data_IF_917949585736
#
_entry.id   IF_917949585736
#
_cell.length_a   1.000
_cell.length_b   1.000
_cell.length_c   1.000
_cell.angle_alpha   90.00
_cell.angle_beta   90.00
_cell.angle_gamma   90.00
#
_symmetry.space_group_name_H-M   'P 1'
#
loop_
_entity.id
_entity.type
_entity.pdbx_description
1 polymer ?
#
# COMPACT_ATOMS: atom_id res chain seq x y z
N UNK A 1 14.73 -9.35 3.57
CA UNK A 1 14.44 -9.50 2.65
C UNK A 1 14.01 -8.56 1.63
N UNK A 2 12.42 -8.82 1.55
CA UNK A 2 11.47 -7.95 0.76
C UNK A 2 11.67 -6.12 1.40
N UNK A 3 11.49 -6.08 2.36
CA UNK A 3 11.83 -4.43 2.90
C UNK A 3 12.55 -3.97 2.46
N UNK A 4 14.13 -4.24 2.87
CA UNK A 4 15.34 -3.84 2.16
C UNK A 4 15.41 -3.40 0.68
N UNK A 5 14.82 -4.84 0.41
CA UNK A 5 14.90 -4.63 -1.65
C UNK A 5 13.94 -3.58 -1.95
N UNK A 6 12.68 -3.52 -1.40
CA UNK A 6 11.74 -2.34 -1.78
C UNK A 6 12.13 -0.62 -1.81
N UNK A 7 12.49 -1.01 -0.12
CA UNK A 7 13.34 0.63 -0.02
C UNK A 7 14.42 0.86 -0.79
N UNK A 8 15.25 0.11 -1.10
CA UNK A 8 16.55 0.45 -1.83
C UNK A 8 16.01 1.17 -3.56
N UNK A 9 14.95 0.34 -3.69
CA UNK A 9 14.07 0.93 -5.17
C UNK A 9 13.39 2.33 -5.00
N UNK A 10 13.26 2.52 -4.09
CA UNK A 10 12.33 3.67 -3.36
C UNK A 10 13.26 5.00 -3.53
N UNK A 11 14.61 4.46 -2.51
CA UNK A 11 15.95 5.50 -2.26
C UNK A 11 16.06 5.69 -3.67
N UNK A 12 16.77 5.08 -4.62
CA UNK A 12 17.26 4.99 -5.86
C UNK A 12 16.79 5.98 -6.55
N UNK A 13 15.31 6.24 -6.53
CA UNK A 13 14.16 6.77 -7.21
C UNK A 13 14.18 8.35 -6.47
N UNK A 14 14.93 9.05 -5.54
CA UNK A 14 14.78 9.76 -4.55
C UNK A 14 13.73 9.79 -3.94
N UNK A 15 12.91 8.80 -3.55
CA UNK A 15 11.63 8.59 -2.97
C UNK A 15 12.11 8.23 -1.06
N UNK A 16 11.85 8.95 0.01
CA UNK A 16 12.74 8.64 1.38
C UNK A 16 11.88 8.06 1.72
N UNK A 17 12.31 6.58 1.97
CA UNK A 17 12.12 5.16 2.57
C UNK A 17 13.30 5.19 3.64
N UNK A 18 13.02 3.92 4.41
CA UNK A 18 13.75 3.72 5.72
C UNK A 18 15.05 3.17 5.26
N UNK A 19 15.95 3.26 5.33
CA UNK A 19 17.36 2.21 5.51
C UNK A 19 17.61 1.14 5.91
N UNK A 20 17.90 0.21 5.78
CA UNK A 20 18.12 -0.94 6.44
C UNK A 20 19.49 -0.42 7.09
N UNK A 21 19.79 -0.53 8.72
CA UNK A 21 21.20 -0.26 9.29
C UNK A 21 21.92 -1.87 9.14
N UNK A 22 20.90 -3.15 9.65
CA UNK A 22 21.82 -3.97 10.33
C UNK A 22 20.69 -4.88 10.11
N UNK A 23 20.79 -6.37 10.16
CA UNK A 23 19.74 -7.11 10.37
C UNK A 23 20.35 -8.71 11.08
N UNK A 24 19.43 -9.13 11.88
CA UNK A 24 19.75 -10.28 12.86
C UNK A 24 18.27 -10.99 12.35
N UNK A 25 18.77 -11.73 11.10
CA UNK A 25 17.29 -12.39 11.19
C UNK A 25 16.86 -13.84 12.24
N UNK A 26 18.54 -14.11 12.44
CA UNK A 26 18.64 -15.24 12.92
C UNK A 26 18.02 -15.05 14.47
N UNK A 27 17.73 -13.63 15.17
CA UNK A 27 17.37 -13.30 15.95
C UNK A 27 15.61 -12.70 16.11
N UNK A 28 15.16 -12.78 14.88
CA UNK A 28 13.95 -11.98 14.60
C UNK A 28 13.99 -10.65 14.71
N UNK A 29 15.22 -9.79 14.75
CA UNK A 29 14.88 -8.48 14.73
C UNK A 29 16.03 -7.65 13.31
N UNK A 30 15.59 -6.17 13.07
CA UNK A 30 16.19 -5.72 11.85
C UNK A 30 16.22 -4.02 13.05
N UNK A 31 17.02 -3.48 12.67
CA UNK A 31 17.20 -2.07 12.86
C UNK A 31 17.47 -1.35 11.20
N UNK A 32 16.55 -0.25 11.42
CA UNK A 32 16.27 0.73 10.25
C UNK A 32 16.25 1.84 10.60
N UNK A 33 16.00 2.87 9.77
CA UNK A 33 16.41 4.56 9.73
C UNK A 33 15.05 4.66 10.63
N UNK A 34 14.56 5.94 11.78
CA UNK A 34 14.28 6.27 12.04
C UNK A 34 13.81 7.46 11.40
N UNK A 35 12.99 7.45 10.93
CA UNK A 35 11.72 8.96 10.14
C UNK A 35 10.59 9.44 10.92
N UNK A 36 10.93 9.32 11.90
CA UNK A 36 10.28 10.32 13.30
C UNK A 36 9.25 9.96 13.57
N UNK A 37 8.24 10.36 14.20
CA UNK A 37 7.34 10.09 15.24
C UNK A 37 5.49 10.85 14.16
N UNK A 38 5.92 12.09 13.25
CA UNK A 38 5.16 12.64 12.65
C UNK A 38 4.36 12.32 11.22
N UNK A 39 3.70 11.31 11.43
CA UNK A 39 2.96 10.98 10.11
C UNK A 39 1.95 12.03 9.69
N UNK A 40 1.56 11.92 8.35
CA UNK A 40 0.88 12.95 7.58
C UNK A 40 -0.56 12.89 7.84
N UNK A 41 -1.01 11.86 8.69
CA UNK A 41 -2.57 12.02 9.20
C UNK A 41 -2.40 12.72 10.77
N UNK A 42 -1.40 12.49 11.46
CA UNK A 42 -1.34 13.15 12.67
C UNK A 42 -1.74 14.90 12.30
N UNK A 43 -0.47 15.18 11.13
CA UNK A 43 -0.43 16.39 10.77
C UNK A 43 -2.23 17.36 10.10
N UNK A 44 -2.71 16.00 9.19
CA UNK A 44 -3.75 16.38 8.63
C UNK A 44 -5.19 16.34 9.70
N UNK A 45 -5.06 16.17 10.67
CA UNK A 45 -5.98 16.07 12.08
C UNK A 45 -5.85 17.24 12.56
N UNK A 46 -4.44 18.22 12.58
CA UNK A 46 -4.12 19.15 13.87
C UNK A 46 -5.44 20.33 12.91
N UNK A 47 -5.71 21.20 13.42
CA UNK A 47 -6.44 22.29 12.94
C UNK A 47 -5.76 23.55 12.18
N UNK A 48 -5.83 24.40 11.51
CA UNK A 48 -5.32 25.11 10.70
C UNK A 48 -3.83 25.07 10.22
N UNK A 49 -3.43 23.79 9.87
CA UNK A 49 -2.35 23.44 9.03
C UNK A 49 -3.22 23.48 7.67
N UNK A 50 -1.93 23.81 6.74
CA UNK A 50 -2.69 24.34 5.19
C UNK A 50 -2.51 22.71 4.87
N UNK A 51 -3.38 22.21 4.69
CA UNK A 51 -3.88 21.15 4.41
C UNK A 51 -3.52 20.51 2.72
N UNK A 52 -4.00 21.76 1.99
CA UNK A 52 -3.72 21.43 0.14
C UNK A 52 -2.54 21.04 -0.10
N UNK A 53 -1.34 21.90 1.36
CA UNK A 53 0.47 21.65 1.05
C UNK A 53 0.83 20.12 0.61
N UNK A 54 0.26 19.84 1.98
CA UNK A 54 0.30 18.11 1.98
C UNK A 54 -0.54 17.53 1.13
N UNK A 55 -1.34 18.27 0.55
CA UNK A 55 -1.92 16.81 -0.65
C UNK A 55 -1.40 17.31 -2.08
N UNK A 56 -0.51 18.19 -2.07
CA UNK A 56 -0.17 18.54 -3.43
C UNK A 56 1.27 17.74 -3.31
N UNK A 57 2.04 17.79 -1.92
CA UNK A 57 3.21 16.93 -1.78
C UNK A 57 2.53 15.25 -1.84
N UNK A 58 1.78 14.74 -1.32
CA UNK A 58 1.46 13.57 -1.43
C UNK A 58 1.13 13.10 -2.94
N UNK A 59 0.26 13.59 -3.88
CA UNK A 59 0.30 13.65 -5.06
C UNK A 59 1.70 13.58 -5.88
N UNK A 60 2.60 14.55 -5.69
CA UNK A 60 3.76 14.67 -6.66
C UNK A 60 4.62 13.17 -6.15
N UNK A 61 3.99 12.71 -4.84
CA UNK A 61 5.52 11.71 -4.48
C UNK A 61 4.40 10.29 -5.03
N UNK A 62 3.10 10.60 -5.20
CA UNK A 62 2.57 9.26 -5.75
C UNK A 62 2.75 9.03 -7.29
N UNK A 63 3.34 10.35 -8.19
CA UNK A 63 3.54 10.29 -9.63
C UNK A 63 4.93 9.80 -9.56
N UNK A 64 5.66 10.29 -9.11
CA UNK A 64 7.09 9.98 -8.30
C UNK A 64 6.89 8.52 -8.19
N UNK A 65 6.61 7.68 -7.24
CA UNK A 65 6.48 6.66 -7.46
C UNK A 65 5.75 5.57 -8.56
N UNK A 66 4.60 5.81 -9.13
CA UNK A 66 4.55 5.40 -10.27
C UNK A 66 5.05 5.84 -11.62
N UNK A 67 6.17 6.56 -11.67
CA UNK A 67 7.59 6.81 -12.47
C UNK A 67 8.54 5.87 -12.57
N UNK A 68 8.70 4.80 -11.68
CA UNK A 68 9.81 3.99 -11.23
C UNK A 68 9.29 3.22 -12.38
N UNK A 69 10.51 2.50 -13.22
CA UNK A 69 10.69 1.94 -14.18
C UNK A 69 11.65 0.69 -13.64
N UNK A 70 12.78 0.76 -13.16
CA UNK A 70 13.39 0.15 -12.53
C UNK A 70 12.64 -1.23 -11.00
N UNK A 71 12.83 -2.57 -11.52
CA UNK A 71 11.64 -3.50 -10.93
C UNK A 71 13.03 -4.00 -9.97
N UNK A 72 13.97 -4.39 -10.54
CA UNK A 72 15.37 -5.48 -9.91
C UNK A 72 16.01 -4.72 -9.03
N UNK A 73 16.94 -5.42 -8.37
CA UNK A 73 17.75 -4.56 -7.16
C UNK A 73 18.52 -6.12 -6.46
N UNK A 74 19.55 -5.44 -6.12
CA UNK A 74 20.07 -6.70 -4.79
C UNK A 74 20.02 -6.19 -3.41
N UNK A 75 18.87 -7.21 -3.14
CA UNK A 75 18.71 -7.40 -1.34
C UNK A 75 19.85 -7.27 -0.54
N UNK A 76 19.97 -6.94 0.34
CA UNK A 76 21.52 -7.06 1.55
C UNK A 76 22.19 -8.50 1.45
N UNK A 77 21.59 -9.49 0.92
CA UNK A 77 22.15 -10.51 0.42
C UNK A 77 22.88 -11.01 -0.57
N UNK A 78 23.23 -9.94 -1.18
CA UNK A 78 23.57 -9.71 -2.62
C UNK A 78 22.58 -10.62 -3.66
N UNK A 79 21.10 -10.77 -3.17
CA UNK A 79 20.35 -11.81 -4.30
C UNK A 79 19.41 -10.71 -4.83
N UNK A 80 19.47 -11.44 -6.03
CA UNK A 80 18.19 -10.51 -7.27
C UNK A 80 16.96 -10.65 -6.32
N UNK A 81 16.08 -9.31 -6.13
CA UNK A 81 14.94 -9.33 -5.78
C UNK A 81 14.25 -8.83 -7.43
N UNK A 82 13.24 -8.81 -7.41
CA UNK A 82 12.06 -8.59 -8.30
C UNK A 82 11.11 -8.16 -8.16
N UNK A 83 10.59 -6.70 -8.15
CA UNK A 83 8.90 -6.74 -7.58
C UNK A 83 8.10 -7.50 -7.97
N UNK A 84 7.47 -8.58 -7.76
CA UNK A 84 6.52 -9.29 -8.32
C UNK A 84 4.87 -7.95 -8.83
N UNK A 85 4.44 -9.23 -10.00
CA UNK A 85 3.26 -8.38 -10.43
C UNK A 85 1.96 -8.69 -9.86
N UNK A 86 1.50 -7.68 -9.92
CA UNK A 86 -0.45 -8.20 -9.07
C UNK A 86 -1.24 -8.60 -10.15
N UNK A 87 -1.50 -9.74 -9.88
CA UNK A 87 -2.21 -10.75 -10.84
C UNK A 87 -3.49 -10.95 -10.09
N UNK A 88 -4.49 -11.65 -10.70
CA UNK A 88 -5.68 -12.18 -10.62
C UNK A 88 -6.02 -12.90 -9.29
N UNK A 89 -4.83 -13.73 -9.02
CA UNK A 89 -4.50 -14.22 -8.35
C UNK A 89 -4.79 -13.99 -6.85
N UNK A 90 -3.56 -12.80 -6.74
CA UNK A 90 -3.32 -11.99 -5.47
C UNK A 90 -4.56 -11.48 -4.97
N UNK A 91 -5.21 -10.63 -6.12
CA UNK A 91 -6.68 -10.16 -6.17
C UNK A 91 -8.17 -10.98 -5.26
N UNK A 92 -8.27 -11.88 -5.46
CA UNK A 92 -9.05 -12.73 -5.19
C UNK A 92 -8.51 -13.90 -3.72
N UNK A 93 -7.26 -13.70 -3.53
CA UNK A 93 -6.85 -14.26 -2.38
C UNK A 93 -7.23 -12.69 -0.83
N UNK A 94 -6.84 -11.81 -1.42
CA UNK A 94 -7.23 -10.17 -1.03
C UNK A 94 -8.69 -10.36 -0.75
N UNK A 95 -9.47 -10.21 -1.59
CA UNK A 95 -10.96 -10.28 -1.35
C UNK A 95 -11.52 -11.57 -0.33
N UNK A 96 -10.59 -12.76 -0.91
CA UNK A 96 -11.16 -13.86 0.32
C UNK A 96 -10.96 -13.24 1.65
N UNK A 97 -10.18 -12.65 1.97
CA UNK A 97 -9.76 -12.25 3.35
C UNK A 97 -10.54 -11.37 4.55
N UNK A 98 -11.56 -11.20 3.20
CA UNK A 98 -13.28 -10.36 4.10
C UNK A 98 -13.90 -12.03 4.36
N UNK A 99 -13.76 -12.93 3.49
CA UNK A 99 -14.57 -14.33 4.22
C UNK A 99 -13.77 -15.10 5.58
N UNK A 100 -12.06 -14.94 5.12
CA UNK A 100 -11.75 -15.54 6.55
C UNK A 100 -11.83 -15.18 7.84
N UNK A 101 -11.64 -13.60 7.84
CA UNK A 101 -11.96 -12.50 8.94
C UNK A 101 -12.90 -12.74 9.33
N UNK A 102 -13.94 -11.93 8.23
CA UNK A 102 -14.97 -10.93 8.67
C UNK A 102 -16.38 -12.33 9.20
N UNK A 103 -16.48 -12.59 7.82
CA UNK A 103 -17.66 -13.91 7.35
C UNK A 103 -17.44 -15.09 8.48
N UNK A 104 -15.86 -15.67 8.35
CA UNK A 104 -15.94 -16.91 9.10
C UNK A 104 -15.90 -16.51 11.03
N UNK A 105 -16.25 -15.48 11.62
CA UNK A 105 -16.73 -14.81 13.06
C UNK A 105 -17.91 -14.45 13.22
N UNK A 106 -18.50 -14.03 12.04
CA UNK A 106 -20.34 -12.85 12.08
C UNK A 106 -21.23 -13.96 11.56
N UNK A 107 -20.97 -14.92 10.66
CA UNK A 107 -22.24 -16.08 10.45
C UNK A 107 -21.82 -17.12 10.74
N UNK A 108 -23.08 -18.03 10.68
CA UNK A 108 -23.35 -18.92 11.06
C UNK A 108 -23.04 -20.22 10.20
N UNK A 109 -22.22 -21.67 10.52
CA UNK A 109 -21.76 -22.44 9.44
C UNK A 109 -22.52 -22.72 8.29
N UNK A 110 -23.79 -22.94 8.15
CA UNK A 110 -24.37 -22.61 6.97
C UNK A 110 -24.55 -21.49 6.29
N UNK A 111 -24.51 -20.54 6.82
CA UNK A 111 -24.63 -18.82 6.28
C UNK A 111 -23.26 -18.87 5.87
N UNK A 112 -22.63 -19.31 6.38
CA UNK A 112 -21.14 -19.05 5.55
C UNK A 112 -20.61 -19.65 4.18
N UNK A 113 -21.09 -20.86 4.28
CA UNK A 113 -20.74 -21.74 3.13
C UNK A 113 -21.26 -21.11 2.26
N UNK A 114 -22.84 -20.72 2.08
CA UNK A 114 -23.61 -19.52 0.90
C UNK A 114 -23.08 -18.91 0.69
N UNK A 115 -22.47 -18.08 1.48
CA UNK A 115 -21.97 -16.50 1.33
C UNK A 115 -20.68 -16.30 0.72
N UNK A 116 -19.72 -17.51 1.08
CA UNK A 116 -18.26 -18.16 0.15
C UNK A 116 -18.74 -17.95 -1.34
N UNK A 117 -19.32 -18.89 -1.41
CA UNK A 117 -20.33 -19.42 -3.04
C UNK A 117 -20.48 -18.55 -3.65
N UNK A 118 -21.17 -17.30 -3.03
CA UNK A 118 -21.89 -16.24 -3.87
C UNK A 118 -20.79 -14.88 -4.00
N UNK A 119 -19.80 -15.02 -3.07
CA UNK A 119 -18.71 -14.10 -3.15
C UNK A 119 -18.17 -14.22 -4.06
N UNK A 120 -17.18 -16.01 -4.04
CA UNK A 120 -16.51 -16.33 -5.26
C UNK A 120 -16.73 -15.52 -6.42
N UNK A 121 -18.45 -16.15 -6.96
CA UNK A 121 -18.77 -15.42 -8.01
C UNK A 121 -18.87 -14.43 -8.41
N UNK A 122 -18.89 -13.54 -7.76
CA UNK A 122 -19.17 -12.00 -7.78
C UNK A 122 -17.60 -11.79 -8.05
N UNK A 123 -16.86 -11.79 -6.71
CA UNK A 123 -15.46 -11.47 -7.44
C UNK A 123 -14.98 -12.29 -8.30
N UNK A 124 -14.65 -13.22 -8.84
CA UNK A 124 -14.58 -13.68 -10.37
C UNK A 124 -15.31 -13.19 -11.52
N UNK A 125 -16.32 -12.51 -10.98
CA UNK A 125 -17.27 -11.34 -12.35
C UNK A 125 -16.28 -10.44 -12.46
N UNK A 126 -16.01 -9.82 -11.58
CA UNK A 126 -15.50 -8.90 -11.26
C UNK A 126 -13.98 -8.60 -11.72
N UNK A 127 -13.24 -9.66 -10.84
CA UNK A 127 -11.76 -9.58 -11.78
C UNK A 127 -11.31 -9.61 -13.35
N UNK A 128 -12.78 -10.30 -13.53
CA UNK A 128 -12.63 -10.79 -14.92
C UNK A 128 -13.00 -9.28 -15.87
N UNK A 129 -13.27 -8.50 -15.27
CA UNK A 129 -13.79 -7.42 -15.87
C UNK A 129 -12.53 -5.53 -15.68
N UNK A 130 -11.43 -6.51 -15.11
CA UNK A 130 -10.51 -5.64 -14.66
C UNK A 130 -9.39 -5.32 -15.65
N UNK A 131 -9.24 -4.21 -16.75
CA UNK A 131 -8.11 -3.79 -17.13
C UNK A 131 -7.06 -3.68 -16.60
N UNK A 132 -6.01 -5.17 -16.19
CA UNK A 132 -4.93 -4.90 -15.00
C UNK A 132 -3.87 -4.87 -15.84
N UNK A 133 -4.11 -3.60 -17.25
CA UNK A 133 -3.13 -3.45 -18.54
C UNK A 133 -1.71 -2.89 -17.39
N UNK A 134 -1.77 -2.32 -16.57
CA UNK A 134 -1.20 -1.06 -15.95
C UNK A 134 0.23 -1.31 -15.65
N UNK A 135 1.49 -1.59 -15.82
CA UNK A 135 2.46 -1.94 -15.24
C UNK A 135 3.21 -1.01 -14.53
N UNK A 136 2.99 -0.35 -13.20
CA UNK A 136 3.11 1.14 -12.52
C UNK A 136 3.65 0.43 -11.23
N UNK A 137 4.48 0.68 -10.69
CA UNK A 137 5.28 0.25 -9.00
C UNK A 137 3.58 0.71 -8.05
N UNK A 138 3.10 -0.37 -7.41
CA UNK A 138 2.29 0.20 -6.55
C UNK A 138 2.46 -0.26 -5.54
N UNK A 139 3.00 0.87 -3.95
CA UNK A 139 2.67 0.23 -2.43
C UNK A 139 1.67 -0.52 -2.34
N UNK A 140 0.72 -0.33 -2.18
CA UNK A 140 -0.45 -1.16 -1.68
C UNK A 140 -1.29 -0.64 -0.51
N UNK A 141 -0.36 0.09 0.48
CA UNK A 141 -0.78 0.79 1.43
C UNK A 141 -0.07 2.41 1.61
N UNK A 142 -0.83 2.89 0.27
CA UNK A 142 -0.75 4.30 0.17
C UNK A 142 -1.51 5.08 0.68
N UNK A 143 -1.47 5.55 1.91
CA UNK A 143 -2.37 5.96 2.97
C UNK A 143 -1.95 7.08 3.94
N UNK A 144 -2.29 8.01 4.27
CA UNK A 144 -1.87 9.00 5.47
C UNK A 144 -0.66 8.58 6.47
N UNK A 145 -1.38 7.58 6.69
CA UNK A 145 -0.56 7.12 8.13
C UNK A 145 0.71 6.53 7.80
N UNK A 146 1.19 5.87 6.62
CA UNK A 146 2.28 5.03 6.35
C UNK A 146 3.16 6.41 5.56
N UNK A 147 2.99 7.73 5.65
CA UNK A 147 3.31 9.18 5.03
C UNK A 147 4.07 9.56 6.28
N UNK A 148 5.67 9.83 6.40
CA UNK A 148 6.28 10.62 7.29
C UNK A 148 6.35 12.02 6.97
N UNK A 149 6.17 12.50 8.25
CA UNK A 149 6.41 14.36 7.54
C UNK A 149 8.10 14.34 7.99
N UNK A 150 9.02 14.71 7.51
CA UNK A 150 10.21 14.57 7.66
C UNK A 150 11.07 15.84 6.88
N UNK A 151 11.33 16.62 7.78
CA UNK A 151 11.55 17.86 7.44
C UNK A 151 10.55 18.76 6.27
N UNK A 152 11.15 19.10 5.07
CA UNK A 152 10.44 19.56 3.87
C UNK A 152 9.98 18.71 2.84
N UNK A 153 9.99 17.37 3.16
CA UNK A 153 9.76 16.21 2.48
C UNK A 153 8.67 15.31 2.92
N UNK A 154 7.93 14.45 2.24
CA UNK A 154 7.26 13.25 2.79
C UNK A 154 8.09 11.67 2.80
N UNK A 155 8.20 10.88 3.47
CA UNK A 155 8.63 9.38 3.74
C UNK A 155 7.87 8.83 3.60
N UNK A 156 8.22 7.98 2.85
CA UNK A 156 7.16 6.25 2.99
C UNK A 156 7.75 5.33 3.82
N UNK A 157 6.52 4.50 4.72
CA UNK A 157 6.80 3.83 5.53
C UNK A 157 6.12 2.06 4.76
N UNK A 158 6.67 1.13 5.45
CA UNK A 158 5.42 -0.10 4.97
C UNK A 158 5.26 -0.66 4.18
N UNK A 159 6.54 -0.52 3.07
CA UNK A 159 6.91 -0.65 1.71
C UNK A 159 6.42 -2.28 0.96
N UNK A 160 6.55 -2.82 2.13
CA UNK A 160 7.50 -4.83 1.93
C UNK A 160 6.39 -5.88 1.18
N UNK A 161 4.90 -5.18 1.27
CA UNK A 161 4.54 -5.36 0.07
C UNK A 161 3.57 -4.80 -1.19
N UNK A 162 4.52 -3.75 -2.05
CA UNK A 162 4.83 -3.22 -2.95
C UNK A 162 4.94 -4.43 -4.50
N UNK A 163 4.09 -4.22 -5.25
CA UNK A 163 3.55 -4.84 -6.38
C UNK A 163 3.91 -3.70 -7.50
N UNK A 164 4.15 -4.67 -8.95
CA UNK A 164 3.83 -3.83 -10.30
C UNK A 164 2.06 -3.99 -10.72
N UNK A 165 1.77 -3.25 -10.85
CA UNK A 165 -0.36 -2.81 -11.21
C UNK A 165 -1.00 -2.04 -11.33
N UNK A 166 -2.00 -1.85 -11.31
CA UNK A 166 -2.36 -0.66 -11.77
C UNK A 166 -2.10 0.83 -11.17
N UNK A 167 -2.74 1.53 -11.89
CA UNK A 167 -2.06 3.77 -11.32
C UNK A 167 -3.19 3.66 -10.55
N UNK A 168 -4.23 3.62 -10.54
CA UNK A 168 -5.34 3.64 -9.89
C UNK A 168 -5.37 3.23 -8.40
N UNK A 169 -4.67 2.02 -7.97
CA UNK A 169 -4.82 1.22 -6.74
C UNK A 169 -4.40 2.12 -5.36
N UNK A 170 -3.00 2.88 -5.67
CA UNK A 170 -2.73 3.86 -4.44
C UNK A 170 -3.95 5.12 -4.80
N UNK A 171 -3.95 5.46 -5.72
CA UNK A 171 -4.79 6.69 -5.60
C UNK A 171 -6.22 6.13 -4.71
N UNK A 172 -6.88 4.88 -5.13
CA UNK A 172 -8.01 4.47 -4.62
C UNK A 172 -7.59 4.35 -3.26
N UNK A 173 -6.58 3.94 -2.51
CA UNK A 173 -6.36 3.89 -1.20
C UNK A 173 -6.20 5.23 -0.55
N UNK A 174 -5.20 6.49 -0.72
CA UNK A 174 -5.45 7.54 -0.52
C UNK A 174 -6.76 8.30 -0.57
N UNK A 175 -7.63 8.40 -1.26
CA UNK A 175 -9.29 8.85 -1.76
C UNK A 175 -10.21 8.47 -0.03
N UNK A 176 -9.96 6.42 -0.46
CA UNK A 176 -10.86 5.95 0.10
C UNK A 176 -10.30 5.36 1.97
N UNK A 177 -9.36 6.57 2.73
CA UNK A 177 -8.89 6.21 3.25
C UNK A 177 -9.99 6.10 4.59
N UNK A 178 -10.21 5.40 5.47
CA UNK A 178 -11.36 5.54 6.65
C UNK A 178 -10.82 5.61 7.59
N UNK A 179 -9.49 6.37 7.61
CA UNK A 179 -8.60 7.13 8.92
C UNK A 179 -9.28 8.82 8.88
N UNK A 180 -9.08 8.97 7.26
CA UNK A 180 -9.27 10.37 7.18
C UNK A 180 -10.38 10.46 6.02
N UNK A 181 -11.73 11.08 7.01
CA UNK A 181 -12.73 11.40 5.58
C UNK A 181 -11.67 12.70 4.50
N UNK A 182 -11.77 12.58 3.67
CA UNK A 182 -11.09 13.39 2.61
C UNK A 182 -12.21 14.62 1.90
N UNK A 183 -13.71 13.60 2.24
CA UNK A 183 -14.48 14.86 1.51
C UNK A 183 -15.69 14.52 1.93
N UNK A 184 -17.23 15.54 2.24
CA UNK A 184 -17.74 15.02 2.82
C UNK A 184 -19.28 14.40 1.92
N UNK A 185 -18.77 13.99 1.02
CA UNK A 185 -19.27 12.96 0.01
C UNK A 185 -19.05 11.60 -0.65
N UNK A 186 -19.04 10.66 0.46
CA UNK A 186 -18.36 9.72 -0.09
C UNK A 186 -19.76 8.78 0.48
N UNK A 187 -21.08 9.40 0.28
CA UNK A 187 -22.15 8.34 0.23
C UNK A 187 -22.83 8.88 -1.35
N UNK A 188 -21.96 7.70 -2.35
CA UNK A 188 -22.26 7.49 -3.75
C UNK A 188 -23.86 6.35 -3.21
N UNK A 189 -24.79 7.38 -2.98
CA UNK A 189 -25.91 6.27 -3.35
C UNK A 189 -25.98 5.34 -4.35
N UNK A 190 -26.20 4.15 -4.39
CA UNK A 190 -25.76 3.08 -5.61
C UNK A 190 -27.38 3.00 -5.43
#
# INVERSE_FOLDING_TARGET
LVYDAVNKILNKNNILAPKLYTQRYDKNFIEIEDLGNETVFKILKKKGKNKLSYFNQIIKLLIQIQSIRNRKVKNFRNQNYTIPKYDKKILINEANLFCDWYVKNNLSKLRKKKFRKNFKKIIKKLTLKLKLKDNIFVHRDFHVSNLMSVKNQIGLIDSQDALIGNKAYDLASLIDDVRLKTVSYTHLTL
#
